data_IF_249219981509
#
_entry.id   IF_249219981509
#
_cell.length_a   1.000
_cell.length_b   1.000
_cell.length_c   1.000
_cell.angle_alpha   90.00
_cell.angle_beta   90.00
_cell.angle_gamma   90.00
#
_symmetry.space_group_name_H-M   'P 1'
#
loop_
_entity.id
_entity.type
_entity.pdbx_description
1 polymer ?
#
# COMPACT_ATOMS: atom_id res chain seq x y z
N UNK A 1 2.07 -18.23 34.84
CA UNK A 1 2.36 -17.60 33.85
C UNK A 1 0.80 -16.86 33.04
N UNK A 2 0.17 -16.40 33.99
CA UNK A 2 -0.66 -15.41 33.75
C UNK A 2 -0.27 -13.92 33.47
N UNK A 3 0.85 -13.32 33.54
CA UNK A 3 1.38 -12.47 33.55
C UNK A 3 2.05 -12.25 32.09
N UNK A 4 2.23 -13.21 31.01
CA UNK A 4 2.85 -13.15 30.06
C UNK A 4 2.18 -12.25 28.87
N UNK A 5 2.59 -11.43 28.95
CA UNK A 5 2.17 -10.06 27.63
C UNK A 5 2.63 -10.65 26.25
N UNK A 6 4.04 -11.47 25.93
CA UNK A 6 4.09 -11.91 24.81
C UNK A 6 4.88 -12.92 24.42
N UNK A 7 4.49 -13.76 23.57
CA UNK A 7 4.89 -15.77 23.25
C UNK A 7 5.58 -15.30 21.92
N UNK A 8 6.83 -15.72 21.72
CA UNK A 8 7.23 -16.20 21.11
C UNK A 8 7.86 -17.22 20.65
N UNK A 9 7.61 -17.57 19.61
CA UNK A 9 7.64 -19.36 18.95
C UNK A 9 7.79 -19.64 17.83
N UNK A 10 8.38 -18.23 17.33
CA UNK A 10 8.96 -18.35 15.64
C UNK A 10 10.12 -19.36 14.98
N UNK A 11 9.97 -19.67 14.03
CA UNK A 11 11.07 -20.95 13.70
C UNK A 11 11.13 -21.89 14.42
N UNK A 12 9.77 -22.23 15.61
CA UNK A 12 9.81 -23.96 15.88
C UNK A 12 9.37 -24.96 15.19
N UNK A 13 9.74 -25.90 15.58
CA UNK A 13 8.72 -27.21 15.00
C UNK A 13 7.27 -27.13 14.89
N UNK A 14 6.45 -26.25 15.80
CA UNK A 14 5.16 -26.22 16.36
C UNK A 14 4.32 -26.41 15.30
N UNK A 15 3.42 -27.70 15.44
CA UNK A 15 2.51 -28.29 14.33
C UNK A 15 1.14 -27.52 14.86
N UNK A 16 0.74 -27.78 16.35
CA UNK A 16 -0.57 -26.89 17.05
C UNK A 16 -0.06 -25.96 18.18
N UNK A 17 -0.69 -24.92 18.84
CA UNK A 17 -0.60 -24.42 19.78
C UNK A 17 -1.68 -25.44 20.61
N UNK A 18 -1.44 -25.77 21.71
CA UNK A 18 -2.46 -26.17 22.97
C UNK A 18 -3.71 -25.28 23.56
N UNK A 19 -4.86 -26.17 23.42
CA UNK A 19 -5.74 -25.36 24.45
C UNK A 19 -5.56 -24.74 25.15
N UNK A 20 -4.67 -24.89 26.20
CA UNK A 20 -4.48 -24.33 27.41
C UNK A 20 -3.51 -22.76 27.16
N UNK A 21 -3.72 -22.38 25.80
CA UNK A 21 -2.99 -20.75 25.47
C UNK A 21 -4.62 -20.39 26.20
N UNK A 22 -5.18 -20.39 26.32
CA UNK A 22 -6.40 -19.52 26.87
C UNK A 22 -6.13 -18.73 28.53
N UNK A 23 -5.15 -19.65 29.41
CA UNK A 23 -4.94 -18.99 30.61
C UNK A 23 -3.97 -17.69 30.62
N UNK A 24 -3.79 -17.63 29.29
CA UNK A 24 -2.70 -16.43 29.02
C UNK A 24 -3.52 -15.14 28.84
N UNK A 25 -4.08 -14.64 29.58
CA UNK A 25 -5.38 -13.69 29.68
C UNK A 25 -4.64 -12.40 29.38
N UNK A 26 -3.30 -11.43 29.68
CA UNK A 26 -2.78 -10.73 29.26
C UNK A 26 -1.89 -11.05 27.97
N UNK A 27 -1.95 -11.83 27.32
CA UNK A 27 -0.89 -12.37 26.02
C UNK A 27 -1.52 -11.14 24.60
N UNK A 28 -0.90 -9.65 24.69
CA UNK A 28 -0.94 -9.03 23.79
C UNK A 28 -0.17 -9.51 22.55
N UNK A 29 0.35 -10.31 22.02
CA UNK A 29 1.78 -10.57 20.90
C UNK A 29 1.90 -11.77 20.73
N UNK A 30 1.51 -12.53 20.03
CA UNK A 30 1.72 -14.22 19.32
C UNK A 30 2.10 -13.89 18.23
N UNK A 31 4.16 -14.49 18.38
CA UNK A 31 4.81 -14.92 17.29
C UNK A 31 4.76 -15.85 17.13
N UNK A 32 4.42 -16.41 15.65
CA UNK A 32 4.43 -17.92 14.73
C UNK A 32 5.66 -17.79 13.59
N UNK A 33 6.07 -16.98 12.95
CA UNK A 33 6.99 -16.86 12.17
C UNK A 33 7.71 -18.04 11.89
N UNK A 34 7.30 -17.89 10.58
CA UNK A 34 8.34 -19.49 9.92
C UNK A 34 8.65 -20.41 10.45
N UNK A 35 7.39 -21.29 11.49
CA UNK A 35 6.87 -22.19 11.69
C UNK A 35 6.26 -23.45 10.46
N UNK A 36 6.74 -23.62 9.56
CA UNK A 36 6.51 -24.13 8.52
C UNK A 36 5.55 -25.71 9.23
N UNK A 37 5.52 -26.01 9.88
CA UNK A 37 4.72 -27.40 9.95
C UNK A 37 3.37 -26.58 10.78
N UNK A 38 2.92 -25.63 11.17
CA UNK A 38 2.07 -24.85 11.96
C UNK A 38 1.40 -25.40 10.81
N UNK A 39 -0.03 -25.97 11.48
CA UNK A 39 -1.06 -26.07 10.46
C UNK A 39 -2.43 -25.18 10.96
N UNK A 40 -2.40 -25.22 12.27
CA UNK A 40 -3.80 -24.39 12.85
C UNK A 40 -3.73 -24.22 14.32
N UNK A 41 -4.64 -22.92 14.23
CA UNK A 41 -4.69 -22.13 15.82
C UNK A 41 -6.01 -22.98 16.34
N UNK A 42 -5.78 -23.14 17.94
CA UNK A 42 -6.66 -23.86 18.37
C UNK A 42 -7.99 -23.23 18.94
N UNK A 43 -9.11 -23.23 18.86
CA UNK A 43 -10.18 -22.34 18.73
C UNK A 43 -10.35 -21.36 20.19
N UNK A 44 -9.25 -21.80 21.48
CA UNK A 44 -9.39 -20.82 22.35
C UNK A 44 -8.32 -19.44 22.53
N UNK A 45 -7.94 -19.68 21.06
CA UNK A 45 -7.43 -18.54 20.64
C UNK A 45 -8.22 -16.61 21.06
N UNK A 46 -9.55 -17.60 20.80
CA UNK A 46 -10.47 -16.29 20.99
C UNK A 46 -10.87 -16.31 22.10
N UNK A 47 -10.35 -16.67 23.27
CA UNK A 47 -10.63 -16.61 24.76
C UNK A 47 -9.28 -15.52 25.05
N UNK A 48 -8.28 -15.08 23.78
CA UNK A 48 -7.33 -14.19 24.55
C UNK A 48 -8.09 -12.77 24.16
N UNK A 49 -8.38 -12.25 24.17
CA UNK A 49 -9.40 -10.82 24.52
C UNK A 49 -8.22 -9.90 24.58
N UNK A 50 -7.01 -9.64 25.01
CA UNK A 50 -5.93 -9.37 24.74
C UNK A 50 -4.91 -8.82 23.69
N UNK A 51 -5.32 -10.32 22.81
CA UNK A 51 -4.61 -10.08 21.63
C UNK A 51 -5.09 -9.19 20.62
N UNK A 52 -3.11 -8.35 20.55
CA UNK A 52 -3.39 -7.31 19.53
C UNK A 52 -2.48 -7.49 18.41
N UNK A 53 -1.32 -8.32 18.59
CA UNK A 53 -0.66 -8.83 17.39
C UNK A 53 -0.62 -9.92 17.52
N UNK A 54 -0.98 -10.72 16.00
CA UNK A 54 -0.52 -12.12 15.18
C UNK A 54 0.14 -11.79 14.32
N UNK A 55 1.89 -12.80 14.56
CA UNK A 55 2.31 -12.94 13.32
C UNK A 55 2.82 -14.68 12.93
N UNK A 56 2.03 -14.54 12.01
CA UNK A 56 1.45 -16.27 10.97
C UNK A 56 2.77 -16.51 9.75
N UNK A 57 3.98 -15.21 9.82
CA UNK A 57 4.24 -15.26 8.75
C UNK A 57 5.17 -16.37 8.04
N UNK A 58 5.19 -16.84 6.87
CA UNK A 58 5.57 -18.18 6.02
C UNK A 58 4.98 -19.45 7.15
N UNK A 59 4.19 -18.94 7.47
CA UNK A 59 3.18 -20.57 8.29
C UNK A 59 2.35 -21.09 6.33
N UNK A 60 3.59 -22.14 5.84
CA UNK A 60 3.02 -22.73 4.42
C UNK A 60 1.70 -23.96 4.93
N UNK A 61 1.63 -24.73 5.85
CA UNK A 61 0.64 -25.11 6.20
C UNK A 61 -0.78 -25.19 6.67
N UNK A 62 -0.77 -23.58 6.70
CA UNK A 62 -1.97 -22.93 7.66
C UNK A 62 -3.01 -22.59 6.57
N UNK A 63 -3.77 -23.43 6.42
CA UNK A 63 -4.61 -22.94 5.18
C UNK A 63 -6.09 -22.29 5.60
N UNK A 64 -6.53 -22.09 6.93
CA UNK A 64 -7.67 -21.82 7.40
C UNK A 64 -7.13 -21.18 9.03
N UNK A 65 -8.09 -20.28 9.43
CA UNK A 65 -8.46 -19.72 10.94
C UNK A 65 -9.03 -20.84 11.36
N UNK A 66 -9.33 -20.65 13.03
CA UNK A 66 -9.95 -22.01 13.64
C UNK A 66 -11.72 -21.61 13.47
N UNK A 67 -12.74 -22.08 12.75
CA UNK A 67 -13.81 -21.69 12.27
C UNK A 67 -15.12 -22.56 13.23
N UNK A 68 -14.31 -23.24 14.30
CA UNK A 68 -15.26 -24.41 14.70
C UNK A 68 -15.62 -24.36 16.21
N UNK A 69 -16.91 -23.84 16.83
CA UNK A 69 -17.22 -23.75 18.20
C UNK A 69 -17.02 -25.00 18.49
N UNK A 70 -16.55 -25.34 19.40
CA UNK A 70 -16.71 -26.80 20.40
C UNK A 70 -17.55 -26.84 21.31
N UNK A 71 -18.55 -27.65 20.97
CA UNK A 71 -19.66 -28.31 21.88
C UNK A 71 -18.89 -28.60 22.95
N UNK A 72 -19.07 -27.85 23.97
CA UNK A 72 -18.60 -28.32 25.08
C UNK A 72 -19.81 -28.97 26.35
N UNK A 73 -20.02 -29.41 26.92
CA UNK A 73 -21.69 -29.81 27.25
C UNK A 73 -21.69 -29.23 28.76
N UNK A 74 -21.39 -27.66 28.51
CA UNK A 74 -21.69 -26.87 29.54
C UNK A 74 -22.76 -25.59 28.68
N UNK A 75 -23.67 -25.21 29.79
CA UNK A 75 -24.67 -24.54 29.50
C UNK A 75 -24.15 -22.91 29.28
N UNK A 76 -22.68 -23.05 29.32
CA UNK A 76 -22.49 -21.97 28.40
C UNK A 76 -22.56 -21.58 27.49
N UNK A 77 -22.61 -19.68 26.74
CA UNK A 77 -22.87 -19.15 25.88
C UNK A 77 -21.34 -19.88 24.91
N UNK A 78 -22.20 -19.54 23.67
CA UNK A 78 -21.48 -20.40 22.38
C UNK A 78 -20.28 -19.24 22.07
N UNK A 79 -19.17 -19.69 22.44
CA UNK A 79 -17.78 -18.99 22.07
C UNK A 79 -17.66 -17.57 21.21
N UNK A 80 -17.46 -16.70 21.81
CA UNK A 80 -17.59 -15.41 20.44
C UNK A 80 -16.18 -15.93 19.59
N UNK A 81 -16.17 -15.89 18.57
CA UNK A 81 -15.26 -16.02 17.66
C UNK A 81 -14.91 -14.25 17.15
N UNK A 82 -14.34 -13.88 18.72
CA UNK A 82 -13.74 -12.18 18.34
C UNK A 82 -12.74 -12.28 18.93
N UNK A 83 -11.47 -11.33 18.15
CA UNK A 83 -10.72 -10.59 18.66
C UNK A 83 -10.60 -9.47 18.67
N UNK A 84 -11.85 -8.31 19.04
CA UNK A 84 -11.80 -7.22 19.33
C UNK A 84 -10.77 -5.94 19.33
N UNK A 85 -9.53 -6.86 20.11
CA UNK A 85 -8.48 -5.98 20.37
C UNK A 85 -7.28 -6.03 19.46
N UNK A 86 -7.33 -6.70 18.35
CA UNK A 86 -6.76 -7.26 17.36
C UNK A 86 -6.46 -6.03 16.80
N UNK A 87 -5.06 -5.79 16.75
CA UNK A 87 -4.21 -4.19 15.94
C UNK A 87 -3.72 -4.42 15.03
N UNK A 88 -2.55 -5.57 14.48
CA UNK A 88 -2.21 -6.05 13.25
C UNK A 88 -2.12 -7.52 13.44
N UNK A 89 -2.47 -7.58 11.98
CA UNK A 89 -2.73 -9.32 11.70
C UNK A 89 -1.90 -9.25 10.08
N UNK A 90 -0.67 -10.88 10.70
CA UNK A 90 0.21 -11.05 9.44
C UNK A 90 0.02 -12.71 9.16
N UNK A 91 -0.17 -12.86 8.23
CA UNK A 91 -0.65 -14.26 7.42
C UNK A 91 0.19 -14.48 5.94
N UNK A 92 0.97 -13.60 6.11
CA UNK A 92 2.09 -13.69 5.14
C UNK A 92 2.61 -15.47 4.61
N UNK A 93 2.47 -15.62 3.23
CA UNK A 93 3.06 -16.99 2.89
C UNK A 93 2.25 -18.11 3.25
N UNK A 94 0.59 -18.04 3.57
CA UNK A 94 -0.04 -18.80 4.29
C UNK A 94 -1.26 -19.32 2.95
N UNK A 95 -1.30 -20.63 2.47
CA UNK A 95 -1.77 -20.82 1.67
C UNK A 95 -3.51 -20.95 2.02
N UNK A 96 -4.12 -19.38 2.38
CA UNK A 96 -5.58 -19.45 2.86
C UNK A 96 -6.08 -19.22 1.63
N UNK A 97 -7.04 -20.24 1.22
CA UNK A 97 -8.41 -19.89 0.23
C UNK A 97 -9.66 -19.27 0.95
N UNK A 98 -10.13 -19.62 2.13
CA UNK A 98 -10.82 -18.88 2.81
C UNK A 98 -10.62 -17.74 3.94
N UNK A 99 -11.01 -16.90 3.31
CA UNK A 99 -10.91 -15.58 4.50
C UNK A 99 -12.04 -14.84 5.01
N UNK A 100 -13.41 -15.63 5.52
CA UNK A 100 -14.56 -14.79 5.67
C UNK A 100 -14.33 -15.11 7.39
N UNK A 101 -13.11 -15.78 7.68
CA UNK A 101 -13.24 -15.78 9.32
C UNK A 101 -12.61 -13.90 10.16
N UNK A 102 -12.43 -13.21 9.40
CA UNK A 102 -11.49 -11.86 9.24
C UNK A 102 -12.98 -10.98 9.71
N UNK A 103 -14.42 -11.81 8.96
CA UNK A 103 -15.84 -10.57 9.01
C UNK A 103 -16.03 -11.52 10.43
N UNK A 104 -15.79 -11.95 11.16
CA UNK A 104 -16.20 -12.81 12.46
C UNK A 104 -15.40 -11.76 13.56
N UNK A 105 -14.20 -11.43 13.05
CA UNK A 105 -12.86 -11.17 14.39
C UNK A 105 -13.90 -9.83 15.60
N UNK A 106 -14.76 -9.37 14.74
CA UNK A 106 -14.85 -7.80 15.40
C UNK A 106 -13.75 -6.88 15.65
N UNK A 107 -13.18 -6.94 14.95
CA UNK A 107 -12.02 -5.88 14.87
C UNK A 107 -11.86 -4.66 14.26
N UNK A 108 -12.87 -4.08 13.71
CA UNK A 108 -13.63 -3.66 12.68
C UNK A 108 -12.43 -1.86 13.14
N UNK A 109 -13.09 -1.33 14.23
CA UNK A 109 -12.41 -0.27 14.72
C UNK A 109 -11.26 -0.35 15.22
N UNK A 110 -10.30 -1.60 15.22
CA UNK A 110 -8.95 -1.29 15.56
C UNK A 110 -7.68 -1.74 14.80
N UNK A 111 -8.31 -2.71 13.94
CA UNK A 111 -7.36 -3.54 13.35
C UNK A 111 -6.60 -2.60 11.97
N UNK A 112 -5.70 -2.18 11.97
CA UNK A 112 -4.30 -1.30 11.30
C UNK A 112 -3.69 -1.62 10.38
N UNK A 113 -2.98 -2.71 10.39
CA UNK A 113 -2.09 -3.47 9.01
C UNK A 113 -3.16 -4.87 9.29
N UNK A 114 -3.39 -5.50 7.72
CA UNK A 114 -4.29 -6.60 7.53
C UNK A 114 -2.74 -7.05 6.44
N UNK A 115 -2.09 -8.51 6.53
CA UNK A 115 -1.13 -9.01 5.41
C UNK A 115 -1.68 -10.24 5.33
N UNK A 116 -2.17 -10.57 4.30
CA UNK A 116 -2.40 -11.75 3.49
C UNK A 116 -1.71 -12.10 2.67
N UNK A 117 -0.46 -11.69 2.09
CA UNK A 117 0.16 -12.10 1.16
C UNK A 117 0.44 -13.28 1.06
N UNK A 118 1.05 -13.48 -0.44
CA UNK A 118 1.13 -15.23 -0.97
C UNK A 118 -0.35 -16.00 -0.50
N UNK A 119 -1.19 -15.35 -0.60
CA UNK A 119 -2.76 -16.45 0.04
C UNK A 119 -3.26 -17.23 -1.35
N UNK A 120 -4.28 -17.94 -1.44
CA UNK A 120 -5.06 -17.96 -2.86
C UNK A 120 -6.56 -18.13 -2.74
N UNK A 121 -6.99 -17.19 -1.89
CA UNK A 121 -7.95 -16.61 -2.04
C UNK A 121 -8.41 -15.84 -3.44
N UNK A 122 -9.78 -15.89 -3.87
CA UNK A 122 -10.11 -15.38 -5.36
C UNK A 122 -10.58 -14.25 -5.41
N UNK A 123 -11.29 -13.69 -4.08
CA UNK A 123 -11.90 -12.76 -4.11
C UNK A 123 -11.51 -11.93 -2.70
N UNK A 124 -11.40 -10.68 -2.53
CA UNK A 124 -11.63 -9.93 -1.32
C UNK A 124 -12.86 -9.66 -1.13
N UNK A 125 -13.78 -10.16 0.34
CA UNK A 125 -15.37 -9.68 0.60
C UNK A 125 -15.37 -8.20 1.13
N UNK A 126 -16.56 -7.63 0.73
CA UNK A 126 -17.20 -6.66 0.45
C UNK A 126 -16.84 -6.02 2.24
N UNK A 127 -16.74 -7.34 3.38
CA UNK A 127 -16.58 -6.83 4.82
C UNK A 127 -15.02 -6.26 4.52
N UNK A 128 -14.02 -5.83 4.03
CA UNK A 128 -13.20 -4.82 4.00
C UNK A 128 -13.28 -3.77 4.24
N UNK A 129 -14.38 -3.00 3.60
CA UNK A 129 -14.79 -1.15 3.88
C UNK A 129 -15.33 -1.16 5.40
N UNK A 130 -15.48 -2.37 6.38
CA UNK A 130 -15.71 -2.30 7.32
C UNK A 130 -14.51 -1.25 8.57
N UNK A 131 -13.53 -1.87 8.15
CA UNK A 131 -12.26 -1.38 8.90
C UNK A 131 -11.74 -0.02 8.89
N UNK A 132 -13.16 1.04 9.32
CA UNK A 132 -12.69 1.74 9.41
C UNK A 132 -11.04 2.60 10.07
N UNK A 133 -10.34 1.64 10.20
CA UNK A 133 -9.17 2.66 11.42
C UNK A 133 -7.92 1.66 10.69
N UNK A 134 -8.25 0.82 9.47
CA UNK A 134 -6.77 -0.14 8.76
C UNK A 134 -6.44 1.22 7.67
N UNK A 135 -5.26 1.42 8.16
CA UNK A 135 -4.38 1.78 7.68
C UNK A 135 -3.34 1.54 5.89
N UNK A 136 -2.90 0.03 6.53
CA UNK A 136 -2.29 -0.68 5.32
C UNK A 136 -2.89 -2.38 5.40
N UNK A 137 -3.10 -2.61 3.76
CA UNK A 137 -3.49 -3.95 3.23
C UNK A 137 -2.02 -4.26 2.36
N UNK A 138 -1.88 -5.29 2.92
CA UNK A 138 -1.02 -6.57 2.05
C UNK A 138 -1.23 -7.82 1.34
N UNK A 139 -1.29 -7.78 0.62
CA UNK A 139 -1.58 -8.65 -0.86
C UNK A 139 -1.05 -9.44 -1.89
N UNK A 140 0.75 -9.27 -1.44
CA UNK A 140 1.45 -9.41 -2.26
C UNK A 140 1.37 -10.96 -2.98
N UNK A 141 1.12 -10.70 -4.11
CA UNK A 141 1.67 -12.48 -4.36
C UNK A 141 0.46 -13.17 -4.37
N UNK A 142 -1.12 -12.44 -3.88
CA UNK A 142 -2.05 -13.30 -4.33
C UNK A 142 -2.72 -13.37 -5.15
N UNK A 143 -1.62 -14.52 -6.15
CA UNK A 143 -1.80 -15.35 -7.58
C UNK A 143 -3.31 -15.00 -8.44
N UNK A 144 -3.92 -15.83 -7.68
CA UNK A 144 -5.49 -16.16 -8.04
C UNK A 144 -6.58 -14.57 -7.56
N UNK A 145 -5.89 -13.69 -7.13
CA UNK A 145 -6.87 -12.61 -6.34
C UNK A 145 -7.36 -11.75 -7.86
N UNK A 146 -8.94 -11.88 -8.13
CA UNK A 146 -9.10 -11.39 -9.12
C UNK A 146 -10.10 -10.22 -9.29
N UNK A 147 -10.90 -10.03 -8.13
CA UNK A 147 -11.42 -8.93 -7.56
C UNK A 147 -11.16 -8.63 -6.07
N UNK A 148 -11.06 -6.95 -5.75
CA UNK A 148 -10.92 -6.12 -5.30
C UNK A 148 -12.44 -5.29 -4.83
N UNK A 149 -13.05 -5.31 -4.00
CA UNK A 149 -13.73 -3.90 -3.95
C UNK A 149 -13.50 -2.73 -3.03
N UNK A 150 -14.64 -2.04 -3.21
CA UNK A 150 -13.78 -0.78 -2.58
C UNK A 150 -13.62 -1.05 -0.88
N UNK A 151 -12.05 -0.13 -0.93
CA UNK A 151 -11.01 0.00 0.17
C UNK A 151 -11.48 0.67 1.42
N UNK A 152 -11.54 0.73 2.84
CA UNK A 152 -11.36 1.11 3.93
C UNK A 152 -11.25 2.69 3.67
N UNK A 153 -11.82 3.52 4.22
CA UNK A 153 -11.74 4.92 4.10
C UNK A 153 -10.63 5.84 4.90
N UNK A 154 -9.59 5.14 5.69
CA UNK A 154 -8.46 5.53 5.95
C UNK A 154 -6.97 4.43 5.41
N UNK A 155 -7.54 3.84 4.63
CA UNK A 155 -6.34 2.90 3.69
C UNK A 155 -5.50 4.40 3.09
N UNK A 156 -3.87 4.03 3.68
CA UNK A 156 -3.36 4.90 2.77
C UNK A 156 -1.73 3.75 2.41
N UNK A 157 -2.05 2.61 2.47
CA UNK A 157 -1.05 1.74 1.80
C UNK A 157 -1.48 0.74 1.30
N UNK A 158 -1.90 0.31 0.17
CA UNK A 158 -2.24 -0.65 0.01
C UNK A 158 -1.08 -1.46 -1.60
N UNK A 159 -0.69 -2.44 -1.11
CA UNK A 159 0.28 -3.22 -2.15
C UNK A 159 -0.37 -4.66 -2.17
N UNK A 160 -0.67 -4.67 -3.62
CA UNK A 160 -0.89 -6.15 -4.58
C UNK A 160 -0.24 -6.65 -5.55
N UNK A 161 0.93 -6.02 -5.51
CA UNK A 161 2.30 -6.67 -6.22
C UNK A 161 2.22 -7.96 -6.58
N UNK A 162 1.86 -8.29 -7.82
CA UNK A 162 2.15 -9.62 -8.25
C UNK A 162 0.86 -10.59 -8.24
N UNK A 163 -0.01 -9.70 -7.89
CA UNK A 163 -1.55 -10.41 -8.30
C UNK A 163 -2.06 -10.41 -9.80
N UNK A 164 -1.29 -11.38 -10.15
CA UNK A 164 -1.23 -11.67 -12.02
C UNK A 164 -2.46 -11.81 -12.34
N UNK A 165 -3.60 -12.58 -11.81
CA UNK A 165 -4.64 -12.50 -11.96
C UNK A 165 -6.16 -11.22 -12.02
N UNK A 166 -5.36 -9.97 -11.02
CA UNK A 166 -6.42 -8.84 -10.40
C UNK A 166 -7.06 -8.61 -12.15
N UNK A 167 -8.65 -8.64 -11.76
CA UNK A 167 -8.68 -7.92 -12.82
C UNK A 167 -9.43 -6.54 -12.92
N UNK A 168 -10.41 -6.39 -11.66
CA UNK A 168 -10.72 -5.24 -10.47
C UNK A 168 -10.11 -5.05 -9.45
N UNK A 169 -9.87 -3.55 -9.34
CA UNK A 169 -9.48 -2.47 -8.39
C UNK A 169 -10.86 -1.51 -8.39
N UNK A 170 -10.50 -1.30 -6.83
CA UNK A 170 -11.26 0.12 -6.82
C UNK A 170 -10.87 1.50 -7.62
N UNK A 171 -12.08 2.00 -8.18
CA UNK A 171 -11.66 3.21 -8.89
C UNK A 171 -10.91 4.36 -7.34
N UNK A 172 -9.80 5.01 -7.90
CA UNK A 172 -8.72 5.58 -7.27
C UNK A 172 -9.53 6.89 -6.67
N UNK A 173 -10.43 7.62 -7.35
CA UNK A 173 -10.95 8.69 -6.39
C UNK A 173 -11.81 8.34 -5.69
N UNK A 174 -12.12 7.34 -5.55
CA UNK A 174 -13.05 6.60 -3.97
C UNK A 174 -11.45 6.35 -2.67
N UNK A 175 -10.85 5.97 -3.23
CA UNK A 175 -9.61 5.76 -2.03
C UNK A 175 -9.01 6.99 -1.88
N UNK A 176 -9.13 8.07 -2.29
CA UNK A 176 -8.35 9.03 -2.12
C UNK A 176 -9.58 10.73 -1.75
N UNK A 177 -10.89 10.27 -1.16
CA UNK A 177 -12.09 10.84 -0.10
C UNK A 177 -11.39 11.00 0.97
N UNK A 178 -10.43 10.37 1.69
CA UNK A 178 -9.85 10.35 2.82
C UNK A 178 -9.88 11.56 3.32
N UNK A 179 -10.12 11.89 4.13
CA UNK A 179 -10.45 13.29 5.25
C UNK A 179 -8.81 13.41 6.39
N UNK A 180 -7.95 12.28 6.38
CA UNK A 180 -6.58 12.63 7.12
C UNK A 180 -5.61 13.22 5.99
N UNK A 181 -5.14 14.71 5.95
CA UNK A 181 -4.24 15.09 5.61
C UNK A 181 -2.81 15.18 5.34
N UNK A 182 -1.74 14.34 6.30
CA UNK A 182 -1.13 14.28 7.06
C UNK A 182 -0.11 12.74 6.44
N UNK A 183 -1.21 11.84 5.85
CA UNK A 183 -0.03 10.84 5.05
C UNK A 183 0.05 10.65 3.67
N UNK A 184 1.20 9.95 3.15
CA UNK A 184 1.11 9.82 1.78
C UNK A 184 0.79 8.69 1.38
N UNK A 185 -0.41 8.61 0.38
CA UNK A 185 -0.85 7.93 -0.15
C UNK A 185 -0.07 6.82 -1.05
N UNK A 186 0.00 5.56 -1.00
CA UNK A 186 1.24 4.80 -1.72
C UNK A 186 0.02 3.28 -2.73
N UNK A 187 0.18 2.92 -3.38
CA UNK A 187 -0.25 2.07 -3.93
C UNK A 187 0.41 1.49 -4.94
N UNK A 188 0.92 -0.40 -4.41
CA UNK A 188 1.91 -0.98 -5.48
C UNK A 188 0.87 -2.00 -5.98
N UNK A 189 0.96 -1.35 -7.60
CA UNK A 189 0.07 -2.64 -8.34
C UNK A 189 1.11 -3.39 -9.56
N UNK A 190 2.20 -3.60 -8.69
CA UNK A 190 3.44 -4.08 -10.20
C UNK A 190 3.34 -5.45 -10.46
N UNK A 191 3.21 -5.77 -11.82
CA UNK A 191 2.97 -6.95 -12.31
C UNK A 191 1.27 -7.76 -12.12
N UNK A 192 0.78 -6.17 -11.91
CA UNK A 192 -0.75 -6.75 -12.48
C UNK A 192 -1.20 -6.43 -13.46
N UNK A 193 -1.01 -7.44 -14.42
CA UNK A 193 -0.93 -7.15 -16.02
C UNK A 193 -2.01 -6.92 -16.71
N UNK A 194 -3.07 -7.61 -15.52
CA UNK A 194 -4.46 -7.38 -16.55
C UNK A 194 -5.33 -5.64 -15.80
N UNK A 195 -4.62 -4.98 -15.02
CA UNK A 195 -4.87 -3.79 -14.90
C UNK A 195 -4.62 -2.87 -15.68
N UNK A 196 -3.41 -3.49 -17.13
CA UNK A 196 -3.15 -2.29 -17.88
C UNK A 196 -3.97 -0.81 -18.15
N UNK A 197 -5.35 -1.36 -18.78
CA UNK A 197 -6.65 -0.22 -19.04
C UNK A 197 -6.54 1.16 -17.96
N UNK A 198 -6.83 0.46 -16.81
CA UNK A 198 -6.91 1.29 -15.12
C UNK A 198 -5.84 2.59 -15.76
N UNK A 199 -4.25 1.71 -15.90
CA UNK A 199 -3.46 3.02 -15.73
C UNK A 199 -3.68 3.80 -17.02
N UNK A 200 -4.12 3.73 -18.20
CA UNK A 200 -4.33 4.51 -19.25
C UNK A 200 -5.79 6.05 -18.53
N UNK A 201 -6.19 4.93 -17.55
CA UNK A 201 -7.78 6.12 -17.48
C UNK A 201 -7.20 7.01 -15.82
N UNK A 202 -5.86 7.00 -15.45
CA UNK A 202 -5.40 8.20 -14.70
C UNK A 202 -4.89 9.47 -15.13
N UNK A 203 -5.67 9.50 -16.26
CA UNK A 203 -5.56 10.69 -16.88
C UNK A 203 -6.32 12.31 -16.01
N UNK A 204 -7.78 12.08 -16.07
CA UNK A 204 -8.50 12.97 -15.90
C UNK A 204 -9.42 12.63 -14.11
N UNK A 205 -9.76 11.72 -13.91
CA UNK A 205 -10.59 11.47 -12.65
C UNK A 205 -9.29 10.91 -11.62
N UNK A 206 -7.88 10.58 -11.53
CA UNK A 206 -6.93 10.49 -10.55
C UNK A 206 -6.44 11.92 -10.32
N UNK A 207 -6.44 12.88 -11.24
CA UNK A 207 -5.81 14.37 -10.67
C UNK A 207 -6.91 14.80 -10.19
N UNK A 208 -8.12 15.04 -10.21
CA UNK A 208 -9.30 15.61 -9.72
C UNK A 208 -9.62 15.17 -8.27
N UNK A 209 -9.57 13.59 -8.61
CA UNK A 209 -9.73 13.14 -6.75
C UNK A 209 -8.22 13.69 -6.01
N UNK A 210 -6.96 13.45 -6.51
CA UNK A 210 -5.94 14.54 -5.95
C UNK A 210 -5.97 15.80 -5.58
N UNK A 211 -6.55 16.01 -3.82
CA UNK A 211 -7.26 17.44 -3.55
C UNK A 211 -5.50 17.94 -3.53
N UNK A 212 -5.65 17.27 -1.71
CA UNK A 212 -4.71 18.05 -0.70
C UNK A 212 -3.75 16.66 -0.38
N UNK A 213 -3.78 15.72 -0.69
CA UNK A 213 -2.65 14.32 -0.41
C UNK A 213 -2.38 13.98 -1.60
N UNK A 214 -0.91 13.82 -1.33
CA UNK A 214 0.19 12.80 -2.47
C UNK A 214 -0.41 11.53 -1.84
N UNK A 215 0.05 11.38 -3.75
CA UNK A 215 -0.27 9.96 -4.14
C UNK A 215 0.30 9.03 -4.79
N UNK A 216 1.26 8.44 -4.32
CA UNK A 216 1.97 7.52 -5.10
C UNK A 216 1.54 6.33 -5.71
N UNK A 217 1.42 5.77 -7.00
CA UNK A 217 1.12 4.66 -7.50
C UNK A 217 1.96 3.86 -8.38
N UNK A 218 2.95 2.99 -8.30
CA UNK A 218 3.19 1.76 -9.40
C UNK A 218 2.68 0.85 -9.95
N UNK A 219 2.78 0.76 -11.44
CA UNK A 219 1.81 -0.03 -12.11
C UNK A 219 2.63 -0.44 -13.55
N UNK A 220 2.56 -1.94 -13.88
CA UNK A 220 2.77 -2.27 -15.43
C UNK A 220 2.73 -1.41 -16.67
N UNK A 221 3.87 -0.99 -17.05
CA UNK A 221 4.03 0.05 -18.62
C UNK A 221 5.30 0.66 -18.46
N UNK A 222 5.69 0.83 -20.02
CA UNK A 222 6.73 1.14 -20.52
C UNK A 222 7.26 2.55 -20.83
N UNK A 223 6.17 2.95 -20.98
CA UNK A 223 6.14 4.52 -21.09
C UNK A 223 5.57 5.60 -20.12
N UNK A 224 5.68 6.87 -19.98
CA UNK A 224 5.04 8.11 -19.18
C UNK A 224 3.67 8.24 -19.96
N UNK A 225 2.34 8.11 -19.47
CA UNK A 225 1.32 8.43 -19.50
C UNK A 225 1.19 9.68 -20.68
N UNK A 226 0.32 9.23 -21.75
CA UNK A 226 0.50 10.97 -22.99
C UNK A 226 -0.01 11.81 -22.35
N UNK A 227 -0.71 12.07 -21.05
CA UNK A 227 -1.14 13.17 -20.81
C UNK A 227 -0.42 14.34 -19.92
N UNK A 228 0.79 13.55 -19.70
CA UNK A 228 2.26 14.51 -19.36
C UNK A 228 2.73 15.62 -20.36
N UNK A 229 2.66 17.07 -19.91
CA UNK A 229 2.57 18.17 -20.56
C UNK A 229 3.83 18.62 -20.97
N UNK A 230 5.17 17.83 -20.36
CA UNK A 230 6.43 17.76 -20.28
C UNK A 230 6.86 16.30 -20.21
N UNK A 231 7.40 15.91 -20.98
CA UNK A 231 7.68 14.37 -21.57
C UNK A 231 9.46 14.14 -22.16
N UNK A 232 10.08 12.99 -21.75
CA UNK A 232 11.31 13.26 -22.02
C UNK A 232 11.28 11.12 -22.23
N UNK A 233 11.64 10.56 -23.39
CA UNK A 233 11.65 9.41 -23.95
C UNK A 233 13.42 9.40 -24.14
N UNK A 234 13.60 8.11 -23.40
CA UNK A 234 15.22 7.95 -23.29
C UNK A 234 15.44 7.35 -24.41
N UNK A 235 16.14 7.31 -25.38
CA UNK A 235 16.89 6.00 -26.40
C UNK A 235 17.79 5.42 -25.47
N UNK A 236 18.25 5.03 -24.90
CA UNK A 236 18.92 4.18 -24.15
C UNK A 236 18.43 4.69 -22.90
N UNK A 237 19.16 3.30 -21.88
CA UNK A 237 18.66 3.28 -20.62
C UNK A 237 20.03 4.34 -20.19
N UNK A 238 19.17 4.61 -19.18
CA UNK A 238 20.35 6.07 -18.24
C UNK A 238 20.27 6.17 -17.13
N UNK A 239 20.52 6.47 -16.32
CA UNK A 239 21.05 6.44 -14.65
C UNK A 239 20.08 7.74 -14.19
N UNK A 240 20.06 8.63 -15.14
CA UNK A 240 19.02 10.04 -14.23
C UNK A 240 18.44 10.78 -15.35
N UNK A 241 17.23 11.15 -15.53
CA UNK A 241 16.15 11.78 -16.37
C UNK A 241 16.25 12.95 -15.92
N UNK A 242 16.52 14.36 -16.62
CA UNK A 242 16.37 15.69 -15.72
C UNK A 242 15.70 15.82 -16.82
N UNK A 243 14.21 16.78 -16.28
CA UNK A 243 13.11 17.55 -17.48
C UNK A 243 13.18 19.22 -16.51
N UNK A 244 13.40 19.96 -17.71
CA UNK A 244 12.76 21.67 -17.35
C UNK A 244 11.14 21.87 -17.67
N UNK A 245 10.87 22.70 -17.00
CA UNK A 245 9.50 22.92 -16.74
C UNK A 245 9.37 24.38 -16.34
N UNK A 246 8.46 25.32 -16.69
CA UNK A 246 7.75 26.64 -16.48
C UNK A 246 6.93 26.37 -15.39
N UNK A 247 7.07 27.48 -14.36
CA UNK A 247 5.91 27.64 -13.52
C UNK A 247 5.11 28.91 -13.60
N UNK A 248 4.32 28.78 -14.47
CA UNK A 248 3.18 30.03 -15.21
C UNK A 248 3.32 31.34 -14.08
N UNK A 249 3.00 32.75 -14.29
CA UNK A 249 2.69 33.56 -13.69
C UNK A 249 1.56 33.50 -12.97
N UNK A 250 0.29 33.26 -13.90
CA UNK A 250 -1.08 33.08 -12.97
C UNK A 250 -1.03 32.14 -12.28
N UNK A 251 -0.48 31.32 -11.85
CA UNK A 251 -0.50 29.68 -11.29
C UNK A 251 -0.97 30.42 -9.98
N UNK A 252 -2.64 29.78 -9.62
CA UNK A 252 -3.16 29.96 -8.15
C UNK A 252 -2.82 28.58 -7.47
N UNK A 253 -1.53 28.85 -6.73
CA UNK A 253 -1.15 27.86 -5.64
C UNK A 253 -2.20 26.84 -4.87
N UNK A 254 -3.52 27.33 -4.56
CA UNK A 254 -4.35 26.69 -3.53
C UNK A 254 -4.69 25.43 -3.46
N UNK A 255 -5.02 24.90 -4.77
CA UNK A 255 -5.38 23.64 -5.25
C UNK A 255 -4.95 22.99 -6.23
N UNK A 256 -3.72 23.53 -6.55
CA UNK A 256 -2.89 22.77 -7.55
C UNK A 256 -1.33 21.88 -6.79
N UNK A 257 -1.29 20.96 -8.05
CA UNK A 257 -0.16 20.18 -7.76
C UNK A 257 0.78 19.65 -8.75
N UNK A 258 1.67 18.94 -8.76
CA UNK A 258 2.78 18.46 -9.95
C UNK A 258 2.57 16.49 -9.76
N UNK A 259 1.93 16.64 -10.88
CA UNK A 259 2.70 14.85 -11.06
C UNK A 259 3.74 15.02 -11.52
N UNK A 260 4.59 13.83 -11.15
CA UNK A 260 5.98 13.12 -11.62
C UNK A 260 5.29 11.76 -12.03
N UNK A 261 6.36 11.37 -13.43
CA UNK A 261 6.14 10.28 -13.65
C UNK A 261 7.11 9.88 -14.04
N UNK A 262 7.88 8.79 -14.27
CA UNK A 262 9.17 7.65 -14.65
C UNK A 262 8.49 6.54 -14.70
N UNK A 263 9.15 5.83 -15.96
CA UNK A 263 8.90 4.74 -16.65
C UNK A 263 10.31 3.77 -16.70
N UNK A 264 10.53 2.92 -15.45
CA UNK A 264 11.75 2.52 -15.95
C UNK A 264 11.59 0.70 -15.31
N UNK A 265 12.76 0.32 -15.31
CA UNK A 265 12.95 -0.85 -15.71
C UNK A 265 14.39 -1.66 -14.54
N UNK A 266 14.12 -2.96 -13.78
CA UNK A 266 15.25 -3.01 -13.05
C UNK A 266 14.91 -4.51 -12.68
N UNK A 267 16.02 -5.43 -12.80
CA UNK A 267 16.59 -6.65 -12.70
C UNK A 267 16.52 -7.30 -11.52
N UNK A 268 16.44 -6.27 -10.72
CA UNK A 268 16.41 -6.45 -9.11
C UNK A 268 15.12 -6.00 -8.14
N UNK A 269 15.38 -7.49 -7.11
CA UNK A 269 14.36 -7.27 -6.19
C UNK A 269 13.74 -5.57 -5.66
N UNK A 270 15.02 -5.39 -4.85
CA UNK A 270 15.45 -4.23 -4.28
C UNK A 270 15.88 -3.10 -4.87
N UNK A 271 15.24 -2.13 -4.31
CA UNK A 271 16.00 -0.54 -4.74
C UNK A 271 15.37 0.36 -4.64
N UNK A 272 15.95 1.77 -4.81
CA UNK A 272 14.99 2.62 -4.20
C UNK A 272 15.77 3.77 -5.66
N UNK A 273 14.65 5.01 -6.19
CA UNK A 273 15.24 6.18 -6.62
C UNK A 273 14.77 7.45 -6.19
N UNK A 274 15.05 8.54 -6.20
CA UNK A 274 14.48 9.84 -6.23
C UNK A 274 13.97 11.07 -7.02
N UNK A 275 13.08 11.83 -6.87
CA UNK A 275 12.44 12.49 -7.69
C UNK A 275 12.73 13.70 -6.97
N UNK A 276 13.45 14.46 -7.83
CA UNK A 276 13.94 16.12 -6.90
C UNK A 276 13.56 16.91 -7.91
N UNK A 277 12.54 18.14 -7.21
CA UNK A 277 12.09 19.23 -7.67
C UNK A 277 13.78 20.47 -7.50
N UNK A 278 14.09 21.15 -8.48
CA UNK A 278 15.21 22.37 -8.26
C UNK A 278 14.83 23.23 -8.45
N UNK A 279 14.76 24.15 -8.04
CA UNK A 279 14.55 25.75 -8.87
C UNK A 279 16.15 26.63 -8.27
N UNK A 280 16.11 27.06 -9.68
CA UNK A 280 17.94 28.13 -9.84
C UNK A 280 18.68 27.22 -9.43
N UNK A 281 18.55 25.27 -10.00
CA UNK A 281 19.77 24.78 -9.02
C UNK A 281 19.87 24.10 -7.57
N UNK A 282 19.07 25.32 -7.05
CA UNK A 282 18.49 24.73 -5.40
C UNK A 282 17.25 23.63 -5.47
N UNK A 283 17.86 22.58 -4.58
CA UNK A 283 17.12 21.80 -4.05
C UNK A 283 15.85 22.51 -3.19
N UNK A 284 14.48 21.80 -3.65
CA UNK A 284 13.39 22.51 -2.83
C UNK A 284 12.42 21.52 -2.57
N UNK A 285 12.41 20.36 -2.87
CA UNK A 285 11.46 19.11 -2.84
C UNK A 285 12.19 17.81 -3.31
N UNK A 286 12.25 16.91 -2.53
CA UNK A 286 12.80 15.70 -2.91
C UNK A 286 11.82 14.10 -2.59
N UNK A 287 11.73 13.57 -3.02
CA UNK A 287 10.87 12.49 -2.38
C UNK A 287 11.45 11.16 -3.27
N UNK A 288 11.76 9.89 -2.34
CA UNK A 288 11.98 8.69 -2.50
C UNK A 288 11.52 7.57 -2.90
N UNK A 289 11.34 6.89 -3.88
CA UNK A 289 10.92 5.76 -3.89
C UNK A 289 11.05 4.12 -4.02
N UNK A 290 10.81 3.60 -2.91
CA UNK A 290 11.35 2.15 -2.35
C UNK A 290 10.46 1.26 -2.87
N UNK A 291 11.01 -0.13 -3.61
CA UNK A 291 10.43 -1.03 -3.70
C UNK A 291 11.15 -2.57 -3.23
N UNK A 292 10.58 -3.09 -3.31
CA UNK A 292 10.88 -4.59 -2.79
C UNK A 292 10.07 -5.93 -2.31
N UNK A 293 8.89 -5.75 -2.44
CA UNK A 293 7.40 -6.66 -2.57
C UNK A 293 8.12 -7.82 -3.71
N UNK A 294 8.49 -7.37 -4.60
CA UNK A 294 8.39 -8.33 -6.15
C UNK A 294 9.50 -8.19 -6.54
N UNK A 295 9.80 -9.30 -7.78
CA UNK A 295 10.65 -8.54 -8.48
C UNK A 295 9.91 -8.00 -9.82
N UNK A 296 10.23 -7.42 -10.62
CA UNK A 296 10.01 -6.74 -11.80
C UNK A 296 9.80 -7.53 -13.00
N UNK A 297 8.79 -7.96 -13.71
CA UNK A 297 8.70 -9.13 -14.80
C UNK A 297 9.21 -8.11 -15.96
N UNK A 298 8.82 -7.05 -15.98
CA UNK A 298 9.07 -5.66 -17.38
C UNK A 298 9.30 -4.57 -16.83
N UNK A 299 9.08 -3.51 -17.74
CA UNK A 299 9.13 -2.25 -17.19
C UNK A 299 7.93 -1.96 -16.72
N UNK A 300 8.30 -0.78 -15.24
CA UNK A 300 6.71 -0.34 -14.57
C UNK A 300 6.75 1.59 -14.34
N UNK A 301 5.88 1.67 -14.43
CA UNK A 301 5.87 3.34 -14.42
C UNK A 301 5.21 3.65 -12.96
N UNK A 302 5.92 4.51 -12.38
CA UNK A 302 5.76 5.07 -11.01
C UNK A 302 4.88 6.69 -11.27
N UNK A 303 3.88 6.79 -10.80
CA UNK A 303 3.10 8.00 -11.09
C UNK A 303 3.14 8.52 -9.23
N UNK A 304 3.33 9.63 -9.31
CA UNK A 304 3.53 10.66 -7.88
C UNK A 304 2.34 11.89 -8.59
N UNK A 305 1.74 12.03 -7.52
CA UNK A 305 1.11 13.21 -7.29
C UNK A 305 1.56 13.91 -5.98
N UNK A 306 2.30 15.47 -5.81
CA UNK A 306 2.48 16.12 -4.65
C UNK A 306 1.85 17.22 -4.74
N UNK A 307 0.70 17.48 -3.71
CA UNK A 307 0.16 19.29 -3.82
C UNK A 307 0.94 20.35 -3.66
N UNK A 308 0.98 21.12 -3.97
CA UNK A 308 1.82 22.82 -3.77
C UNK A 308 2.24 22.79 -2.11
N UNK A 309 1.20 22.55 -0.97
CA UNK A 309 0.74 23.19 0.06
C UNK A 309 2.05 22.07 0.65
N UNK A 310 2.33 20.80 0.29
CA UNK A 310 3.23 20.03 0.88
C UNK A 310 4.59 20.27 0.39
N UNK A 311 4.81 20.78 -0.95
CA UNK A 311 5.90 21.32 -1.07
C UNK A 311 6.48 22.47 -0.55
N UNK A 312 5.51 23.47 -0.26
CA UNK A 312 5.61 24.52 0.73
C UNK A 312 5.98 24.29 2.08
N UNK A 313 4.96 23.61 2.46
CA UNK A 313 5.69 22.92 4.21
C UNK A 313 7.30 22.35 4.61
N UNK A 314 7.71 22.03 3.41
CA UNK A 314 8.94 20.97 2.83
C UNK A 314 9.69 22.24 2.96
N UNK A 315 9.53 23.50 1.92
CA UNK A 315 10.60 24.57 1.56
C UNK A 315 10.77 25.62 2.81
N UNK A 316 9.36 26.01 3.29
CA UNK A 316 9.15 26.67 4.93
C UNK A 316 10.05 25.76 6.09
N UNK A 317 10.52 24.56 5.86
CA UNK A 317 10.78 23.94 7.25
C UNK A 317 12.62 23.95 6.74
N UNK A 318 12.68 24.00 5.83
CA UNK A 318 13.81 24.66 5.02
C UNK A 318 14.38 25.71 5.13
N UNK A 319 13.69 26.81 5.47
CA UNK A 319 13.93 28.13 5.49
C UNK A 319 14.28 28.83 4.51
N UNK A 320 13.57 28.34 3.63
CA UNK A 320 13.61 28.66 1.82
C UNK A 320 12.31 29.59 1.73
N UNK A 321 12.32 30.10 0.47
CA UNK A 321 10.76 30.67 -0.41
C UNK A 321 10.69 29.89 -1.71
N UNK A 322 9.65 30.04 -2.07
CA UNK A 322 9.46 29.75 -3.59
C UNK A 322 9.63 31.15 -4.20
N UNK A 323 10.35 31.55 -5.16
CA UNK A 323 10.57 32.44 -6.20
C UNK A 323 8.77 32.90 -6.66
N UNK A 324 8.80 34.03 -6.80
CA UNK A 324 7.59 35.08 -7.81
C UNK A 324 7.49 34.27 -9.11
N UNK A 325 7.08 33.45 -9.11
CA UNK A 325 6.77 32.84 -11.01
C UNK A 325 6.67 34.45 -12.20
N UNK A 326 7.21 33.93 -12.82
CA UNK A 326 7.46 33.03 -13.95
C UNK A 326 8.65 32.46 -13.35
N UNK A 327 9.19 31.30 -12.67
CA UNK A 327 10.37 30.63 -12.69
C UNK A 327 10.53 29.26 -13.83
N UNK A 328 12.07 29.00 -13.96
CA UNK A 328 12.16 27.51 -14.32
C UNK A 328 12.45 26.67 -13.08
N UNK A 329 11.87 25.37 -13.12
CA UNK A 329 12.05 24.09 -12.41
C UNK A 329 12.56 23.35 -13.56
N UNK A 330 13.69 22.57 -13.07
CA UNK A 330 13.99 20.90 -13.07
C UNK A 330 13.85 19.82 -12.26
N UNK A 331 12.94 18.83 -12.76
CA UNK A 331 12.79 17.57 -11.97
C UNK A 331 13.66 17.03 -12.17
N UNK A 332 14.61 16.69 -11.38
CA UNK A 332 15.48 15.50 -11.53
C UNK A 332 15.08 13.87 -11.01
N UNK A 333 15.11 12.99 -11.24
CA UNK A 333 15.14 11.73 -11.12
C UNK A 333 16.80 10.56 -11.53
N UNK A 334 17.07 10.25 -10.36
CA UNK A 334 18.54 9.83 -10.27
C UNK A 334 18.57 8.15 -9.08
N UNK A 335 19.08 7.60 -9.52
CA UNK A 335 19.59 6.50 -8.65
C UNK A 335 21.04 6.32 -7.90
N UNK A 336 20.84 6.28 -6.82
CA UNK A 336 22.43 5.92 -6.01
C UNK A 336 23.19 4.67 -6.69
N UNK A 337 22.69 3.54 -5.82
CA UNK A 337 23.48 2.75 -6.13
C UNK A 337 23.26 1.46 -7.27
N UNK A 338 21.85 1.44 -7.41
CA UNK A 338 21.10 -0.14 -8.34
C UNK A 338 21.22 -0.07 -9.44
N UNK A 339 21.54 -1.44 -10.32
CA UNK A 339 21.24 -1.30 -12.00
C UNK A 339 19.57 -1.31 -12.18
N UNK A 340 18.64 -0.14 -11.77
CA UNK A 340 17.56 0.30 -12.15
C UNK A 340 17.61 1.25 -13.47
N UNK A 341 17.12 1.64 -14.57
CA UNK A 341 17.40 2.16 -15.75
C UNK A 341 15.74 3.14 -15.85
N UNK A 342 16.41 4.30 -16.26
CA UNK A 342 14.67 4.82 -16.73
C UNK A 342 14.73 4.87 -18.21
N UNK A 343 13.59 4.68 -19.05
CA UNK A 343 13.19 4.57 -20.46
C UNK A 343 12.18 6.11 -20.37
N UNK A 344 11.84 6.86 -19.71
CA UNK A 344 11.16 7.85 -19.86
C UNK A 344 11.23 8.37 -18.54
N UNK A 345 10.87 10.22 -18.41
CA UNK A 345 10.44 11.04 -17.74
C UNK A 345 9.50 11.97 -17.87
N UNK A 346 8.80 12.11 -16.91
CA UNK A 346 7.82 13.35 -17.37
C UNK A 346 7.36 14.43 -16.05
N UNK A 347 6.63 15.80 -16.34
CA UNK A 347 6.26 16.51 -15.29
C UNK A 347 5.00 16.90 -16.32
N UNK A 348 3.83 16.90 -14.89
CA UNK A 348 2.81 17.47 -15.53
C UNK A 348 1.87 18.73 -14.54
N UNK A 349 1.72 20.06 -14.54
CA UNK A 349 1.03 20.60 -13.84
C UNK A 349 0.15 20.36 -13.57
N UNK A 350 -0.89 19.90 -12.55
CA UNK A 350 -2.05 19.91 -12.52
C UNK A 350 -2.54 20.80 -12.10
N UNK A 351 -3.56 21.60 -12.90
CA UNK A 351 -4.51 22.09 -12.67
C UNK A 351 -5.97 22.04 -12.62
N UNK A 352 -6.68 21.75 -11.49
CA UNK A 352 -7.93 21.14 -11.26
C UNK A 352 -8.96 21.96 -12.38
N UNK A 353 -9.79 21.38 -12.96
CA UNK A 353 -10.88 22.05 -14.23
C UNK A 353 -11.92 22.56 -12.47
N UNK A 354 -11.84 23.88 -12.73
CA UNK A 354 -13.20 24.42 -11.69
C UNK A 354 -14.31 23.47 -12.17
N UNK A 355 -15.07 22.84 -11.26
CA UNK A 355 -16.44 22.54 -11.40
C UNK A 355 -17.14 23.36 -12.18
N UNK A 356 -17.46 23.22 -13.80
CA UNK A 356 -18.41 24.32 -14.51
C UNK A 356 -19.06 24.54 -13.80
N UNK A 357 -19.21 26.07 -13.90
CA UNK A 357 -20.70 26.59 -13.55
C UNK A 357 -21.53 26.74 -14.79
N UNK A 358 -22.37 25.41 -15.28
CA UNK A 358 -23.38 26.02 -16.08
C UNK A 358 -24.67 25.68 -15.49
#
# INVERSE_FOLDING_TARGET
MESLGEMNLSGTAIEELPSSIRYLIRLYSLKLSNCKNFTNLPCSIYELQNLQFVYLRGCQKLVRFPNKVIPTNSNDIAGSLTLPNLFHLYIEGANLSEIDFLGTLDCWSRLGILDLSGSNFVRLPEWITKFVNMQELNLVGCKRLVDIPDLPPNIHSVDVSGCISLERFPKLPNILEGKELERHRRMDLSNCWRLLDIAANFSDHFLIACKQLSVGVVFPGSEVPMWFNCRKNLKKPVKNCDISFEIPRDLRWEKKGLALSVAFETPFKFGSFYAVIHVYEEKIYGVMFEFGSTIFESAHVWLLYVPFCKMDEYVKLNQSTWPRPPFMCRASFYRDYDPLYFKSCGVHLVVPQEEGGG
#
